data_IF_121297840746
#
_entry.id   IF_121297840746
#
_cell.length_a   1.000
_cell.length_b   1.000
_cell.length_c   1.000
_cell.angle_alpha   90.00
_cell.angle_beta   90.00
_cell.angle_gamma   90.00
#
_symmetry.space_group_name_H-M   'P 1'
#
loop_
_entity.id
_entity.type
_entity.pdbx_description
1 polymer ?
#
# COMPACT_ATOMS: atom_id res chain seq x y z
N UNK A 1 -4.17 0.00 6.83
CA UNK A 1 -3.31 -0.25 6.36
C UNK A 1 -2.65 -2.21 6.67
N UNK A 2 -3.29 -2.64 7.19
CA UNK A 2 -2.80 -3.90 8.25
C UNK A 2 -3.33 -5.13 6.85
N UNK A 3 -4.61 -4.55 6.33
CA UNK A 3 -5.97 -5.00 5.42
C UNK A 3 -5.57 -5.47 4.32
N UNK A 4 -4.12 -4.75 4.15
CA UNK A 4 -3.64 -4.48 2.62
C UNK A 4 -1.80 -5.47 2.83
N UNK A 5 -2.46 -5.99 1.25
CA UNK A 5 -1.22 -6.42 0.48
C UNK A 5 -0.78 -5.69 -0.41
N UNK A 6 0.54 -6.24 -0.70
CA UNK A 6 1.01 -5.56 -2.10
C UNK A 6 2.11 -6.74 -2.70
N UNK A 7 2.26 -6.62 -4.01
CA UNK A 7 2.71 -7.54 -4.69
C UNK A 7 3.27 -6.81 -5.68
N UNK A 8 4.57 -7.27 -6.71
CA UNK A 8 5.25 -6.82 -7.91
C UNK A 8 4.43 -6.93 -9.00
N UNK A 9 4.68 -6.07 -9.92
CA UNK A 9 3.59 -6.04 -10.77
C UNK A 9 2.56 -5.62 -10.92
N UNK A 10 1.27 -5.38 -12.31
CA UNK A 10 0.22 -4.32 -12.23
C UNK A 10 0.43 -2.94 -12.26
N UNK A 11 -0.83 -1.93 -11.84
CA UNK A 11 -1.23 -0.73 -12.29
C UNK A 11 -1.09 0.16 -11.77
N UNK A 12 -0.82 0.29 -10.28
CA UNK A 12 -0.50 0.53 -8.86
C UNK A 12 0.85 1.59 -8.76
N UNK A 13 1.34 2.29 -8.91
CA UNK A 13 2.64 2.86 -8.39
C UNK A 13 3.25 3.32 -7.14
N UNK A 14 4.41 2.60 -6.96
CA UNK A 14 4.74 2.94 -5.15
C UNK A 14 5.51 4.91 -5.58
N UNK A 15 5.03 5.89 -4.77
CA UNK A 15 5.56 6.99 -4.70
C UNK A 15 6.07 7.17 -3.45
N UNK A 16 6.25 6.39 -2.23
CA UNK A 16 6.99 6.76 -1.18
C UNK A 16 7.46 5.04 0.06
N UNK A 17 8.55 5.26 -0.04
CA UNK A 17 8.69 4.17 1.09
C UNK A 17 9.70 4.68 2.31
N UNK A 18 8.81 4.80 3.67
CA UNK A 18 9.55 4.70 4.77
C UNK A 18 9.68 3.84 5.64
N UNK A 19 10.64 4.00 6.27
CA UNK A 19 11.76 2.93 7.08
C UNK A 19 11.24 3.51 8.91
N UNK A 20 10.51 2.50 9.58
CA UNK A 20 10.62 2.67 11.01
C UNK A 20 10.98 1.63 11.89
N UNK A 21 12.45 0.99 11.39
CA UNK A 21 12.98 -0.06 12.00
C UNK A 21 12.43 -1.72 12.08
N UNK A 22 11.13 -1.82 12.60
CA UNK A 22 10.62 -3.03 12.38
C UNK A 22 9.70 -3.13 11.32
N UNK A 23 8.97 -1.92 11.09
CA UNK A 23 8.06 -2.10 9.72
C UNK A 23 8.20 -1.01 8.87
N UNK A 24 7.86 -1.07 7.31
CA UNK A 24 8.14 -0.23 6.20
C UNK A 24 6.52 0.59 5.66
N UNK A 25 6.50 1.32 5.57
CA UNK A 25 5.55 2.06 5.38
C UNK A 25 5.56 2.27 3.65
N UNK A 26 4.71 1.81 2.76
CA UNK A 26 4.97 1.83 0.89
C UNK A 26 3.83 2.86 0.74
N UNK A 27 3.69 3.48 0.58
CA UNK A 27 2.64 4.68 -0.26
C UNK A 27 2.50 4.84 -1.65
N UNK A 28 1.10 4.27 -1.97
CA UNK A 28 1.13 3.78 -3.43
C UNK A 28 -0.04 4.44 -3.99
N UNK A 29 0.03 5.08 -5.20
CA UNK A 29 -1.21 5.63 -6.12
C UNK A 29 -1.82 4.25 -6.57
N UNK A 30 -3.18 4.48 -6.63
CA UNK A 30 -4.02 3.80 -7.30
C UNK A 30 -5.15 4.41 -8.03
N UNK A 31 -5.39 4.54 -9.27
CA UNK A 31 -5.91 5.74 -10.25
C UNK A 31 -5.42 7.23 -9.46
N UNK A 32 -6.66 7.50 -8.98
CA UNK A 32 -6.84 8.71 -8.39
C UNK A 32 -6.69 9.52 -6.73
N UNK A 33 -6.24 8.05 -6.34
CA UNK A 33 -6.41 7.66 -4.96
C UNK A 33 -5.03 7.25 -4.46
N UNK A 34 -5.06 7.81 -3.31
CA UNK A 34 -3.18 7.11 -2.48
C UNK A 34 -3.97 6.64 -1.47
N UNK A 35 -3.15 4.99 -1.08
CA UNK A 35 -3.05 3.89 -0.25
C UNK A 35 -1.89 4.46 0.32
N UNK A 36 -2.20 3.86 2.03
CA UNK A 36 -1.07 3.02 2.48
C UNK A 36 -1.61 2.07 2.79
N UNK A 37 0.20 1.35 2.94
CA UNK A 37 0.27 0.05 3.05
C UNK A 37 1.39 -0.51 4.09
N UNK A 38 1.34 -1.15 5.60
CA UNK A 38 2.08 -1.68 6.20
C UNK A 38 2.79 -2.67 5.89
N UNK A 39 4.19 -3.07 5.77
CA UNK A 39 4.84 -4.03 5.60
C UNK A 39 6.00 -4.49 6.45
N UNK A 40 5.88 -5.64 6.66
CA UNK A 40 7.65 -6.14 7.27
C UNK A 40 8.85 -5.15 6.90
N UNK A 41 10.00 -5.25 8.04
CA UNK A 41 11.00 -4.69 8.00
C UNK A 41 12.15 -4.75 6.76
N UNK A 42 11.65 -5.48 5.66
CA UNK A 42 12.20 -5.64 4.71
C UNK A 42 11.32 -5.73 3.40
N UNK A 43 11.06 -4.53 2.93
CA UNK A 43 10.59 -3.90 1.71
C UNK A 43 11.48 -3.92 0.46
N UNK A 44 11.36 -4.97 -0.53
CA UNK A 44 12.21 -4.14 -1.59
C UNK A 44 11.66 -3.70 -2.93
N UNK A 45 10.66 -2.73 -2.14
CA UNK A 45 9.68 -1.65 -3.09
C UNK A 45 11.02 -0.32 -3.15
N UNK A 46 10.54 0.20 -4.50
CA UNK A 46 11.01 1.66 -4.49
C UNK A 46 10.14 2.67 -4.92
N UNK A 47 10.37 3.58 -5.00
CA UNK A 47 9.25 4.58 -5.70
C UNK A 47 9.50 4.48 -6.90
N UNK A 48 8.38 4.73 -8.28
CA UNK A 48 8.34 3.87 -9.34
C UNK A 48 8.12 2.43 -9.72
N UNK A 49 7.98 1.45 -8.49
CA UNK A 49 7.64 0.16 -8.99
C UNK A 49 6.59 0.15 -9.21
N UNK A 50 5.66 -0.53 -10.08
CA UNK A 50 4.20 -1.41 -10.74
C UNK A 50 4.32 -2.19 -9.28
N UNK A 51 3.09 -2.17 -8.56
CA UNK A 51 2.59 -2.72 -7.79
C UNK A 51 0.92 -3.23 -8.27
N UNK A 52 0.70 -4.47 -7.49
CA UNK A 52 -0.60 -4.76 -7.39
C UNK A 52 -1.17 -4.85 -5.73
N UNK A 53 -2.51 -4.19 -5.33
CA UNK A 53 -2.70 -3.85 -4.22
C UNK A 53 -4.12 -4.62 -3.53
N UNK A 54 -4.14 -5.50 -2.56
CA UNK A 54 -5.11 -6.65 -2.38
C UNK A 54 -5.82 -6.06 -1.02
N UNK A 55 -6.97 -6.07 -0.97
CA UNK A 55 -7.21 -6.35 0.33
C UNK A 55 -7.94 -7.72 1.20
N UNK A 56 -7.38 -7.85 1.95
CA UNK A 56 -7.39 -8.94 2.45
C UNK A 56 -8.13 -9.29 3.43
N UNK A 57 -9.34 -8.61 3.81
CA UNK A 57 -9.88 -8.44 4.89
C UNK A 57 -11.40 -8.64 4.01
N UNK A 58 -12.59 -8.96 5.22
CA UNK A 58 -13.80 -9.23 4.68
C UNK A 58 -14.79 -8.75 4.72
N UNK A 59 -14.60 -7.46 5.67
CA UNK A 59 -14.79 -6.42 6.58
C UNK A 59 -14.00 -5.53 5.90
N UNK A 60 -15.43 -4.04 5.63
CA UNK A 60 -14.96 -2.78 5.16
C UNK A 60 -15.86 -1.44 5.63
N UNK A 61 -15.27 -0.30 6.32
CA UNK A 61 -15.85 0.33 6.77
C UNK A 61 -15.74 1.92 5.95
N UNK A 62 -17.26 2.22 5.66
CA UNK A 62 -17.76 3.37 4.92
C UNK A 62 -18.38 4.45 5.73
N UNK A 63 -18.12 5.76 4.98
CA UNK A 63 -18.62 6.76 5.37
C UNK A 63 -19.23 7.57 4.50
N UNK A 64 -20.37 8.42 4.70
CA UNK A 64 -20.56 9.22 3.99
C UNK A 64 -20.25 10.45 3.60
N UNK A 65 -19.54 11.28 2.97
CA UNK A 65 -19.47 12.80 2.99
C UNK A 65 -20.50 13.45 3.40
N UNK A 66 -19.65 14.46 4.44
CA UNK A 66 -20.87 15.47 4.79
C UNK A 66 -20.69 16.54 4.01
#
# INVERSE_FOLDING_TARGET
>A
PEQLEIERGGNAEVQLVEYYGHDTMVFVSVGEHQLQIRCGASSDFKRGDKVTVSFTDTKVLTFSKT
#
